data_IF_130152704404
#
_entry.id   IF_130152704404
#
_cell.length_a   1.000
_cell.length_b   1.000
_cell.length_c   1.000
_cell.angle_alpha   90.00
_cell.angle_beta   90.00
_cell.angle_gamma   90.00
#
_symmetry.space_group_name_H-M   'P 1'
#
loop_
_entity.id
_entity.type
_entity.pdbx_description
1 polymer ?
#
# COMPACT_ATOMS: atom_id res chain seq x y z
N UNK A 1 -39.04 5.72 25.83
CA UNK A 1 -38.08 6.25 25.02
C UNK A 1 -37.38 4.82 24.90
N UNK A 2 -37.26 4.33 23.71
CA UNK A 2 -36.43 3.12 23.29
C UNK A 2 -35.21 3.65 22.99
N UNK A 3 -34.29 3.07 23.58
CA UNK A 3 -32.84 3.56 22.84
C UNK A 3 -32.47 2.61 22.07
N UNK A 4 -32.14 2.83 21.05
CA UNK A 4 -31.04 2.36 19.68
C UNK A 4 -30.32 2.47 19.91
N UNK A 5 -29.27 1.22 19.90
CA UNK A 5 -27.81 1.32 19.50
C UNK A 5 -27.96 1.38 18.67
N UNK A 6 -27.38 2.60 17.36
CA UNK A 6 -26.77 3.17 16.19
C UNK A 6 -25.54 2.50 15.61
N UNK A 7 -25.75 1.19 15.95
CA UNK A 7 -24.30 0.09 15.42
C UNK A 7 -24.70 0.04 13.74
N UNK A 8 -24.36 1.44 13.44
CA UNK A 8 -24.64 1.00 11.82
C UNK A 8 -23.39 1.77 11.37
N UNK A 9 -22.61 2.55 11.94
CA UNK A 9 -21.13 3.31 12.00
C UNK A 9 -20.11 2.85 11.90
N UNK A 10 -20.04 1.26 11.64
CA UNK A 10 -18.54 0.82 11.31
C UNK A 10 -18.44 0.47 9.63
N UNK A 11 -19.08 -0.01 9.28
CA UNK A 11 -19.52 -0.30 7.75
C UNK A 11 -20.24 0.64 6.39
N UNK A 12 -20.98 1.73 6.85
CA UNK A 12 -21.20 2.79 6.25
C UNK A 12 -20.20 3.78 6.20
N UNK A 13 -19.52 4.01 7.25
CA UNK A 13 -17.82 5.14 7.37
C UNK A 13 -17.05 4.58 6.82
N UNK A 14 -16.75 3.21 6.68
CA UNK A 14 -15.62 2.48 5.73
C UNK A 14 -16.34 2.65 3.91
N UNK A 15 -17.48 2.18 3.73
CA UNK A 15 -17.67 2.05 2.45
C UNK A 15 -17.56 3.50 1.96
N UNK A 16 -17.82 4.84 2.81
CA UNK A 16 -17.83 6.05 2.33
C UNK A 16 -16.85 7.20 1.84
N UNK A 17 -15.64 6.07 2.85
CA UNK A 17 -14.03 6.66 2.70
C UNK A 17 -13.61 5.95 1.45
N UNK A 18 -14.10 4.60 1.53
CA UNK A 18 -13.76 4.05 0.14
C UNK A 18 -14.24 4.56 -1.23
N UNK A 19 -15.49 4.94 -1.29
CA UNK A 19 -16.49 5.51 -2.42
C UNK A 19 -15.33 7.09 -2.64
N UNK A 20 -15.23 7.73 -1.75
CA UNK A 20 -14.84 8.75 -1.67
C UNK A 20 -13.06 9.01 -2.13
N UNK A 21 -12.66 7.84 -2.03
CA UNK A 21 -11.15 7.52 -2.70
C UNK A 21 -11.49 7.42 -4.41
N UNK A 22 -12.56 7.15 -4.89
CA UNK A 22 -12.74 6.95 -6.07
C UNK A 22 -13.16 8.39 -6.96
N UNK A 23 -14.14 9.35 -6.01
CA UNK A 23 -14.65 10.21 -5.99
C UNK A 23 -13.48 11.24 -6.11
N UNK A 24 -13.24 11.88 -7.04
CA UNK A 24 -11.89 13.30 -7.06
C UNK A 24 -12.69 14.73 -6.66
N UNK A 25 -13.54 14.62 -6.44
CA UNK A 25 -14.61 15.92 -5.64
C UNK A 25 -14.38 15.40 -4.43
N UNK A 26 -14.07 14.12 -3.31
CA UNK A 26 -14.18 13.96 -2.59
C UNK A 26 -13.29 15.15 -1.56
N UNK A 27 -13.54 15.39 -0.64
CA UNK A 27 -12.87 16.12 0.66
C UNK A 27 -11.59 15.54 0.82
N UNK A 28 -10.10 16.27 0.73
CA UNK A 28 -8.63 15.33 1.16
C UNK A 28 -8.85 14.14 2.21
N UNK A 29 -9.41 15.02 3.13
CA UNK A 29 -9.42 13.77 4.60
C UNK A 29 -9.80 12.12 4.39
N UNK A 30 -10.68 12.72 3.88
CA UNK A 30 -12.05 11.05 3.67
C UNK A 30 -11.41 10.30 2.20
N UNK A 31 -10.84 11.00 1.75
CA UNK A 31 -9.37 10.51 0.50
C UNK A 31 -8.17 9.36 0.85
N UNK A 32 -7.85 10.30 1.82
CA UNK A 32 -6.78 9.83 2.81
C UNK A 32 -7.11 8.62 3.59
N UNK A 33 -8.13 8.89 4.14
CA UNK A 33 -8.79 7.60 5.09
C UNK A 33 -9.14 6.58 4.28
N UNK A 34 -9.61 6.75 3.08
CA UNK A 34 -10.12 5.97 2.24
C UNK A 34 -8.81 4.56 1.44
N UNK A 35 -7.57 6.05 1.20
CA UNK A 35 -6.61 4.96 0.64
C UNK A 35 -5.66 4.88 1.86
N UNK A 36 -5.83 4.74 3.24
CA UNK A 36 -5.00 4.04 4.25
C UNK A 36 -6.01 3.08 4.60
N UNK A 37 -7.63 2.81 4.34
CA UNK A 37 -8.33 1.67 4.93
C UNK A 37 -7.91 0.74 3.73
N UNK A 38 -7.86 1.40 2.32
CA UNK A 38 -7.08 0.40 1.37
C UNK A 38 -6.26 -0.02 1.23
N UNK A 39 -5.04 0.98 1.93
CA UNK A 39 -3.72 -0.25 1.72
C UNK A 39 -3.27 -1.16 3.06
N UNK A 40 -4.57 -0.54 4.30
CA UNK A 40 -4.50 -1.86 5.46
C UNK A 40 -5.00 -2.89 4.83
N UNK A 41 -6.05 -3.02 4.46
CA UNK A 41 -7.30 -4.25 4.06
C UNK A 41 -5.93 -4.82 2.67
N UNK A 42 -5.09 -4.54 1.84
CA UNK A 42 -4.43 -5.10 1.29
C UNK A 42 -3.31 -5.66 1.95
N UNK A 43 -2.61 -5.05 2.77
CA UNK A 43 -1.47 -5.69 3.37
C UNK A 43 -1.99 -6.84 4.63
N UNK A 44 -3.10 -6.48 5.22
CA UNK A 44 -3.34 -7.36 6.19
C UNK A 44 -3.76 -8.66 5.03
N UNK A 45 -4.49 -8.70 3.97
CA UNK A 45 -4.79 -9.67 3.12
C UNK A 45 -3.57 -10.32 2.98
N UNK A 46 -2.36 -9.35 2.27
CA UNK A 46 -1.31 -9.88 1.72
C UNK A 46 -0.13 -10.77 3.06
N UNK A 47 -0.37 -10.35 4.11
CA UNK A 47 -0.03 -10.83 5.65
C UNK A 47 -0.15 -12.14 5.88
N UNK A 48 -1.82 -11.92 5.56
CA UNK A 48 -2.35 -13.43 6.14
C UNK A 48 -2.38 -14.35 4.93
N UNK A 49 -1.75 -14.31 3.80
CA UNK A 49 -0.77 -15.06 2.46
C UNK A 49 -0.06 -15.27 2.83
N UNK A 50 0.95 -14.57 3.26
CA UNK A 50 2.44 -14.41 3.73
C UNK A 50 2.44 -15.56 4.90
N UNK A 51 2.01 -15.43 5.47
CA UNK A 51 1.99 -16.51 7.21
C UNK A 51 1.84 -18.41 6.82
N UNK A 52 0.66 -18.15 6.44
CA UNK A 52 0.92 -19.93 5.99
C UNK A 52 2.32 -20.00 4.52
N UNK A 53 2.20 -19.43 3.63
CA UNK A 53 3.47 -19.43 3.05
C UNK A 53 4.50 -19.62 3.37
N UNK A 54 4.65 -18.83 4.69
CA UNK A 54 6.25 -19.31 5.38
C UNK A 54 6.36 -20.80 6.19
N UNK A 55 5.55 -21.25 6.49
CA UNK A 55 5.47 -22.57 6.91
C UNK A 55 5.34 -23.52 5.37
N UNK A 56 4.72 -23.20 4.21
CA UNK A 56 4.55 -24.02 3.33
C UNK A 56 6.08 -24.36 2.27
N UNK A 57 6.64 -22.93 1.95
CA UNK A 57 7.55 -22.59 1.10
C UNK A 57 8.98 -23.63 1.76
N UNK A 58 9.08 -23.66 0.72
CA UNK A 58 10.65 -24.34 0.60
C UNK A 58 11.93 -23.49 0.69
N UNK A 59 12.63 -23.21 1.05
CA UNK A 59 13.77 -22.83 1.29
C UNK A 59 14.90 -22.82 -0.01
N UNK A 60 15.01 -21.68 -0.65
CA UNK A 60 15.87 -22.04 -1.95
C UNK A 60 16.92 -20.69 -1.99
N UNK A 61 18.12 -21.00 -1.63
CA UNK A 61 19.21 -19.79 -1.61
C UNK A 61 19.87 -19.84 -2.89
N UNK A 62 19.29 -19.53 -4.31
CA UNK A 62 20.11 -19.40 -5.38
C UNK A 62 19.99 -17.96 -5.52
N UNK A 63 21.57 -17.15 -6.26
CA UNK A 63 21.75 -16.13 -6.64
C UNK A 63 20.86 -15.50 -7.58
N UNK A 64 20.14 -16.09 -8.28
CA UNK A 64 19.08 -15.71 -9.30
C UNK A 64 17.81 -15.65 -8.80
N UNK A 65 17.56 -16.14 -7.40
CA UNK A 65 16.12 -15.34 -6.99
C UNK A 65 16.84 -14.07 -6.25
N UNK A 66 18.27 -13.90 -5.53
CA UNK A 66 18.23 -12.39 -5.34
C UNK A 66 18.53 -11.19 -6.29
N UNK A 67 18.66 -11.60 -7.64
CA UNK A 67 18.72 -10.80 -8.82
C UNK A 67 17.41 -10.58 -9.29
N UNK A 68 16.43 -11.74 -9.20
CA UNK A 68 15.15 -11.37 -9.53
C UNK A 68 14.64 -10.66 -8.59
N UNK A 69 14.44 -10.47 -7.00
CA UNK A 69 14.18 -9.98 -6.28
C UNK A 69 14.38 -8.45 -6.08
N UNK A 70 15.18 -7.90 -7.04
CA UNK A 70 15.81 -6.82 -7.08
C UNK A 70 15.66 -6.34 -8.36
N UNK A 71 15.64 -6.89 -9.35
CA UNK A 71 14.94 -6.41 -10.39
C UNK A 71 13.65 -6.57 -10.92
N UNK A 72 12.77 -7.86 -10.45
CA UNK A 72 11.58 -7.13 -9.69
C UNK A 72 11.01 -6.36 -8.50
N UNK A 73 11.83 -6.04 -7.68
CA UNK A 73 11.36 -4.68 -6.63
C UNK A 73 11.95 -3.57 -7.11
N UNK A 74 13.24 -3.41 -8.20
CA UNK A 74 12.48 -1.73 -8.81
C UNK A 74 12.35 -2.02 -9.76
N UNK A 75 11.65 -2.77 -10.47
CA UNK A 75 10.80 -2.88 -12.02
C UNK A 75 9.37 -2.42 -11.04
N UNK A 76 8.68 -2.81 -9.78
CA UNK A 76 7.20 -2.70 -9.72
C UNK A 76 7.98 -1.00 -9.07
N UNK A 77 8.93 -0.44 -7.96
CA UNK A 77 9.21 0.87 -7.45
C UNK A 77 8.61 1.52 -8.87
N UNK A 78 9.31 1.35 -9.79
CA UNK A 78 9.73 2.27 -11.16
C UNK A 78 8.17 2.59 -11.44
N UNK A 79 7.44 1.16 -11.58
CA UNK A 79 5.93 1.17 -12.06
C UNK A 79 5.31 2.30 -10.86
N UNK A 80 5.36 2.03 -10.15
CA UNK A 80 4.47 3.26 -9.00
C UNK A 80 4.75 4.43 -9.06
N UNK A 81 6.40 4.69 -8.71
CA UNK A 81 6.43 6.30 -9.40
C UNK A 81 6.67 6.38 -10.81
N UNK A 82 6.09 5.80 -11.54
CA UNK A 82 5.51 6.57 -12.84
C UNK A 82 3.61 6.50 -13.27
N UNK A 83 3.17 5.85 -12.02
CA UNK A 83 1.88 5.49 -11.86
C UNK A 83 1.58 6.80 -11.21
N UNK A 84 2.47 7.54 -10.28
CA UNK A 84 1.98 8.89 -9.45
C UNK A 84 2.66 9.98 -10.56
N UNK A 85 3.38 9.69 -11.72
CA UNK A 85 3.89 11.02 -12.32
C UNK A 85 2.26 11.47 -13.89
N UNK A 86 1.54 9.89 -14.21
CA UNK A 86 0.71 10.33 -14.35
C UNK A 86 -0.91 11.15 -14.43
N UNK A 87 -0.33 12.11 -12.84
CA UNK A 87 -1.34 13.16 -12.39
C UNK A 87 -3.06 12.36 -12.66
N UNK A 88 -2.94 11.15 -12.94
CA UNK A 88 -4.49 10.53 -12.97
C UNK A 88 -4.75 10.52 -11.27
N UNK A 89 -6.39 10.69 -11.55
CA UNK A 89 -7.24 10.46 -10.10
C UNK A 89 -7.07 9.21 -9.78
N UNK A 90 -6.85 8.43 -10.28
CA UNK A 90 -6.42 6.52 -10.26
C UNK A 90 -5.03 6.67 -9.27
N UNK A 91 -4.03 7.41 -10.27
CA UNK A 91 -2.64 7.62 -9.95
C UNK A 91 -1.99 6.79 -8.36
N UNK A 92 -2.97 7.17 -7.28
CA UNK A 92 -2.52 7.20 -5.89
C UNK A 92 -2.99 5.92 -5.44
N UNK A 93 -4.20 5.30 -5.87
CA UNK A 93 -4.67 3.84 -5.99
C UNK A 93 -3.62 2.84 -6.52
N UNK A 94 -3.21 3.06 -7.99
CA UNK A 94 -2.56 2.31 -8.52
C UNK A 94 -0.84 2.41 -7.71
N UNK A 95 -0.41 3.34 -7.07
CA UNK A 95 0.73 3.39 -6.47
C UNK A 95 0.76 2.68 -5.44
N UNK A 96 -0.43 2.95 -4.45
CA UNK A 96 -0.63 2.02 -3.02
C UNK A 96 -0.59 0.42 -3.73
N UNK A 97 -1.27 0.08 -4.46
CA UNK A 97 -1.17 -1.09 -5.09
C UNK A 97 -0.35 -1.95 -5.40
N UNK A 98 0.49 -0.92 -6.42
CA UNK A 98 2.41 -1.32 -6.65
C UNK A 98 2.75 -1.49 -5.36
N UNK A 99 3.13 -0.95 -4.49
CA UNK A 99 3.62 -0.80 -3.04
C UNK A 99 3.19 -1.79 -2.59
N UNK A 100 2.02 -2.16 -2.38
CA UNK A 100 1.27 -3.75 -1.44
C UNK A 100 1.97 -5.11 -2.49
N UNK A 101 1.89 -4.85 -3.80
CA UNK A 101 2.62 -5.77 -4.50
C UNK A 101 4.36 -5.76 -3.90
N UNK A 102 4.88 -5.07 -4.23
CA UNK A 102 6.33 -4.78 -3.96
C UNK A 102 6.65 -5.52 -2.61
N UNK A 103 5.94 -5.13 -1.53
CA UNK A 103 5.65 -6.01 -0.21
C UNK A 103 5.97 -7.28 -0.09
N UNK A 104 4.26 -7.34 -0.59
CA UNK A 104 4.06 -9.54 -0.63
C UNK A 104 5.19 -9.94 -2.02
N UNK A 105 5.65 -9.60 -3.18
CA UNK A 105 6.76 -9.68 -3.71
C UNK A 105 8.34 -10.12 -3.10
N UNK A 106 8.34 -9.04 -2.28
CA UNK A 106 9.69 -9.48 -1.68
C UNK A 106 9.54 -10.38 -0.37
N UNK A 107 8.39 -10.08 0.32
CA UNK A 107 8.10 -11.27 1.55
C UNK A 107 7.84 -12.67 0.78
N UNK A 108 7.87 -12.81 -0.43
CA UNK A 108 7.74 -14.13 -1.18
C UNK A 108 9.51 -14.55 -1.10
N UNK A 109 9.81 -13.73 -1.96
CA UNK A 109 11.45 -13.60 -1.90
C UNK A 109 12.35 -13.93 -0.96
N UNK A 110 12.10 -13.42 0.09
CA UNK A 110 12.71 -13.19 1.44
C UNK A 110 12.05 -14.41 2.48
N UNK A 111 11.10 -14.96 2.25
CA UNK A 111 10.65 -16.55 2.70
C UNK A 111 11.58 -17.56 1.75
N UNK A 112 12.06 -17.20 0.45
CA UNK A 112 12.66 -18.52 -0.69
C UNK A 112 13.72 -18.16 -0.01
N UNK A 113 14.11 -17.17 0.60
CA UNK A 113 15.94 -16.50 0.11
C UNK A 113 16.22 -16.80 1.66
N UNK A 114 15.55 -17.25 2.36
CA UNK A 114 16.12 -17.54 4.35
C UNK A 114 17.23 -17.57 4.51
N UNK A 115 17.75 -17.60 5.79
CA UNK A 115 17.73 -16.59 6.69
C UNK A 115 17.92 -14.91 5.94
N UNK A 116 18.86 -15.25 5.39
CA UNK A 116 18.89 -13.44 4.71
C UNK A 116 18.43 -12.78 4.01
N UNK A 117 17.16 -13.69 2.99
CA UNK A 117 16.07 -12.91 2.67
C UNK A 117 15.31 -12.33 3.39
N UNK A 118 14.93 -12.44 4.80
CA UNK A 118 14.24 -12.06 5.63
C UNK A 118 14.38 -10.43 5.83
N UNK A 119 15.84 -10.00 5.21
CA UNK A 119 16.04 -8.73 5.20
C UNK A 119 14.97 -7.60 4.22
N UNK A 120 14.46 -8.49 3.08
CA UNK A 120 13.44 -8.28 1.69
C UNK A 120 12.13 -7.70 2.74
N UNK A 121 11.99 -8.34 3.68
CA UNK A 121 10.45 -7.61 4.27
C UNK A 121 10.83 -6.52 5.19
N UNK A 122 11.46 -5.97 5.43
CA UNK A 122 11.24 -4.40 6.04
C UNK A 122 11.94 -3.79 5.06
N UNK A 123 12.37 -3.85 3.49
CA UNK A 123 12.59 -3.55 2.75
C UNK A 123 11.74 -3.16 2.11
N UNK A 124 10.48 -4.12 1.72
CA UNK A 124 9.78 -4.25 0.93
C UNK A 124 8.81 -3.14 2.17
N UNK A 125 8.76 -3.35 3.30
CA UNK A 125 7.46 -2.23 4.01
C UNK A 125 8.02 -1.11 4.26
N UNK A 126 9.43 -0.80 3.76
CA UNK A 126 9.77 0.66 3.82
C UNK A 126 9.49 1.81 2.23
N UNK A 127 9.59 0.67 1.24
CA UNK A 127 9.06 1.53 -0.07
C UNK A 127 7.91 1.45 -0.39
N UNK A 128 6.87 0.00 0.39
CA UNK A 128 5.48 0.90 0.46
C UNK A 128 4.99 1.66 1.20
N UNK A 129 5.48 2.11 2.69
CA UNK A 129 5.64 3.15 3.11
C UNK A 129 5.77 4.70 2.64
N UNK A 130 7.13 4.57 2.05
CA UNK A 130 7.52 5.34 1.14
C UNK A 130 6.51 5.93 -0.13
N UNK A 131 5.95 4.86 -0.77
CA UNK A 131 4.63 5.16 -1.72
C UNK A 131 3.43 5.42 -1.29
N UNK A 132 3.14 5.00 0.10
CA UNK A 132 1.86 5.41 0.81
C UNK A 132 2.26 7.32 1.15
N UNK A 133 3.32 7.29 1.78
CA UNK A 133 3.68 8.67 2.27
C UNK A 133 3.32 9.65 0.92
N UNK A 134 3.80 9.08 -0.63
CA UNK A 134 4.19 9.74 -1.84
C UNK A 134 2.74 10.07 -2.51
N UNK A 135 1.74 8.67 -2.16
CA UNK A 135 0.32 8.93 -3.07
C UNK A 135 -0.70 9.76 -2.07
N UNK A 136 -0.45 9.98 0.04
CA UNK A 136 -1.14 10.74 0.29
C UNK A 136 -0.94 12.52 -0.17
N UNK A 137 0.63 12.38 -0.40
CA UNK A 137 0.93 13.92 -0.86
C UNK A 137 0.74 14.28 -2.32
N UNK A 138 0.10 13.71 -3.29
CA UNK A 138 0.08 13.29 -4.35
C UNK A 138 -1.78 13.71 -4.85
N UNK A 139 -2.60 13.35 -3.70
CA UNK A 139 -3.78 13.44 -3.37
C UNK A 139 -3.95 15.17 -2.72
N UNK A 140 -2.98 15.82 -2.14
CA UNK A 140 -2.85 17.05 -2.08
C UNK A 140 -3.05 18.10 -3.01
N UNK A 141 -2.64 17.44 -4.72
CA UNK A 141 -2.62 18.61 -5.59
C UNK A 141 -1.61 19.62 -5.37
N UNK A 142 -1.51 21.00 -6.27
CA UNK A 142 -0.49 21.75 -6.35
C UNK A 142 -1.43 22.67 -5.68
N UNK A 143 -2.69 23.25 -5.16
CA UNK A 143 -3.10 24.04 -4.33
C UNK A 143 -3.48 24.39 -3.15
N UNK A 144 -2.75 22.89 -2.53
CA UNK A 144 -2.23 22.86 -1.18
C UNK A 144 -1.30 24.27 -0.34
N UNK A 145 -1.51 25.59 -0.08
CA UNK A 145 -0.88 26.71 -0.69
C UNK A 145 0.09 26.31 0.98
N UNK A 146 0.72 27.13 1.13
CA UNK A 146 1.79 27.20 2.02
C UNK A 146 0.77 27.94 3.61
N UNK A 147 0.86 26.87 4.39
CA UNK A 147 -0.02 27.40 5.88
C UNK A 147 0.61 28.83 6.18
N UNK A 148 -0.52 29.40 6.47
CA UNK A 148 0.15 31.11 7.17
C UNK A 148 1.45 30.28 7.96
N UNK A 149 2.65 31.07 8.01
CA UNK A 149 3.89 31.03 8.86
C UNK A 149 3.58 31.96 9.89
N UNK A 150 4.11 32.09 11.33
CA UNK A 150 3.79 32.95 12.02
C UNK A 150 4.23 33.93 11.54
#
# INVERSE_FOLDING_TARGET
>A
MPWKPSWGFGKEALFRALAALLDPKAPWGLRRQGLCLYAAFLLGLQGGVLLPLALLLPQASHPLLWALALAGAGGLFLRAQMALREESPLAPVVAVGLGVGLFFFLGVMGLLLRPWGLGLLPVGAMGFLHLLRRSEGALKGPGGGPGPGP
#
